data_IF_717873743327
#
_entry.id   IF_717873743327
#
_cell.length_a   1.000
_cell.length_b   1.000
_cell.length_c   1.000
_cell.angle_alpha   90.00
_cell.angle_beta   90.00
_cell.angle_gamma   90.00
#
_symmetry.space_group_name_H-M   'P 1'
#
loop_
_entity.id
_entity.type
_entity.pdbx_description
1 polymer ?
#
# COMPACT_ATOMS: atom_id res chain seq x y z
N UNK A 1 17.42 13.20 -3.45
CA UNK A 1 17.73 11.26 -3.21
C UNK A 1 18.85 11.22 -3.19
N UNK A 2 19.59 10.91 -3.79
CA UNK A 2 20.73 10.17 -4.11
C UNK A 2 21.71 10.76 -3.51
N UNK A 3 22.19 11.87 -3.27
CA UNK A 3 22.67 12.58 -2.09
C UNK A 3 22.53 12.19 -1.18
N UNK A 4 21.29 12.52 -0.35
CA UNK A 4 20.58 12.08 0.84
C UNK A 4 21.10 10.40 1.06
N UNK A 5 21.00 9.30 0.23
CA UNK A 5 21.67 7.77 0.10
C UNK A 5 22.97 7.81 0.15
N UNK A 6 23.61 8.59 -0.04
CA UNK A 6 25.06 8.57 -0.35
C UNK A 6 25.48 9.27 0.79
N UNK A 7 24.88 10.23 1.68
CA UNK A 7 25.56 10.88 3.08
C UNK A 7 25.00 9.45 3.75
N UNK A 8 23.66 9.28 3.81
CA UNK A 8 23.39 7.82 5.11
C UNK A 8 24.12 6.71 4.87
N UNK A 9 24.60 6.56 3.66
CA UNK A 9 25.69 5.47 3.39
C UNK A 9 27.12 5.34 4.45
N UNK A 10 27.80 6.97 4.46
CA UNK A 10 29.06 7.39 5.48
C UNK A 10 28.61 6.89 6.72
N UNK A 11 27.42 7.09 7.20
CA UNK A 11 27.40 6.49 8.49
C UNK A 11 27.14 5.46 8.94
N UNK A 12 28.18 5.13 9.60
CA UNK A 12 28.16 3.45 10.21
C UNK A 12 27.04 2.73 10.32
N UNK A 13 26.19 3.30 11.33
CA UNK A 13 24.60 2.67 12.20
C UNK A 13 23.94 2.84 10.94
N UNK A 14 23.65 3.59 10.14
CA UNK A 14 22.56 3.88 9.07
C UNK A 14 22.91 2.61 8.02
N UNK A 15 24.52 2.25 7.53
CA UNK A 15 24.50 1.67 6.75
C UNK A 15 24.24 0.33 7.19
N UNK A 16 24.29 -0.06 8.80
CA UNK A 16 24.03 -1.20 9.22
C UNK A 16 22.49 -1.43 8.92
N UNK A 17 21.99 -0.33 8.83
CA UNK A 17 20.14 -0.20 9.20
C UNK A 17 20.03 -0.88 7.64
N UNK A 18 20.09 0.24 7.04
CA UNK A 18 20.81 -0.27 5.05
C UNK A 18 20.64 -1.44 4.70
N UNK A 19 21.98 -1.89 4.98
CA UNK A 19 21.91 -3.76 4.67
C UNK A 19 21.56 -4.64 5.09
N UNK A 20 21.03 -4.65 6.39
CA UNK A 20 19.99 -4.99 7.01
C UNK A 20 18.44 -5.36 6.37
N UNK A 21 17.73 -4.68 6.02
CA UNK A 21 16.89 -3.70 5.00
C UNK A 21 16.88 -4.69 3.67
N UNK A 22 18.14 -4.25 3.02
CA UNK A 22 18.29 -5.17 1.61
C UNK A 22 18.51 -6.43 2.00
N UNK A 23 18.96 -7.52 3.23
CA UNK A 23 19.43 -8.47 3.35
C UNK A 23 17.86 -8.91 3.71
N UNK A 24 16.61 -8.78 3.96
CA UNK A 24 15.65 -8.91 4.40
C UNK A 24 14.86 -9.62 2.89
N UNK A 25 14.75 -7.82 2.34
CA UNK A 25 14.73 -8.19 0.92
C UNK A 25 15.31 -9.28 -0.16
N UNK A 26 16.48 -9.42 0.38
CA UNK A 26 16.91 -10.67 -0.59
C UNK A 26 16.21 -12.42 0.07
N UNK A 27 15.98 -11.88 1.22
CA UNK A 27 15.67 -13.48 1.81
C UNK A 27 14.15 -13.40 1.22
N UNK A 28 13.29 -12.42 1.04
CA UNK A 28 11.88 -12.39 0.56
C UNK A 28 12.04 -12.58 -0.57
N UNK A 29 12.74 -12.31 -1.54
CA UNK A 29 12.89 -12.33 -2.90
C UNK A 29 12.99 -13.63 -2.92
N UNK A 30 14.16 -14.26 -2.84
CA UNK A 30 14.64 -15.90 -2.51
C UNK A 30 13.28 -17.07 -2.28
N UNK A 31 12.31 -16.50 -1.18
CA UNK A 31 11.18 -17.63 -0.88
C UNK A 31 10.28 -16.97 -1.70
N UNK A 32 9.90 -15.93 -2.34
CA UNK A 32 9.17 -15.80 -3.36
C UNK A 32 9.22 -16.68 -4.90
N UNK A 33 10.55 -17.82 -5.08
CA UNK A 33 10.54 -18.36 -6.03
C UNK A 33 10.52 -19.72 -6.03
N UNK A 34 10.84 -19.97 -4.25
CA UNK A 34 10.82 -21.38 -4.02
C UNK A 34 9.12 -21.85 -4.20
N UNK A 35 8.73 -22.91 -4.45
CA UNK A 35 7.07 -23.31 -4.86
C UNK A 35 7.04 -24.14 -3.64
N UNK A 36 5.46 -24.53 -3.45
CA UNK A 36 5.22 -25.18 -2.07
C UNK A 36 4.94 -26.11 -2.42
N UNK A 37 5.49 -27.30 -1.75
CA UNK A 37 5.75 -28.98 -1.73
C UNK A 37 3.82 -29.15 -2.62
N UNK A 38 4.16 -29.80 -3.57
CA UNK A 38 2.70 -30.94 -3.65
C UNK A 38 2.22 -30.12 -5.30
N UNK A 39 2.56 -28.89 -5.59
CA UNK A 39 1.83 -28.24 -6.19
C UNK A 39 2.53 -28.14 -7.86
N UNK A 40 2.50 -28.11 -8.51
CA UNK A 40 3.00 -28.15 -10.07
C UNK A 40 3.17 -26.27 -10.90
N UNK A 41 3.45 -25.94 -10.70
CA UNK A 41 4.44 -24.74 -10.72
C UNK A 41 4.09 -24.21 -12.03
N UNK A 42 4.29 -25.03 -13.01
CA UNK A 42 4.55 -24.62 -14.50
C UNK A 42 2.83 -24.89 -14.83
N UNK A 43 1.99 -25.89 -14.74
CA UNK A 43 0.49 -25.52 -15.13
C UNK A 43 0.09 -24.19 -14.40
N UNK A 44 0.28 -23.92 -13.20
CA UNK A 44 -0.41 -22.57 -12.42
C UNK A 44 0.37 -21.49 -13.50
N UNK A 45 1.56 -21.50 -14.07
CA UNK A 45 1.59 -20.36 -14.49
C UNK A 45 1.32 -20.53 -15.85
N UNK A 46 1.19 -21.82 -16.64
CA UNK A 46 -0.04 -21.54 -17.68
C UNK A 46 -1.08 -20.66 -17.89
N UNK A 47 -1.55 -21.14 -16.18
CA UNK A 47 -3.32 -20.96 -16.19
C UNK A 47 -3.43 -19.39 -16.14
N UNK A 48 -2.33 -18.98 -15.17
CA UNK A 48 -1.94 -17.49 -15.00
C UNK A 48 -2.18 -16.55 -16.14
N UNK A 49 -1.31 -17.31 -17.22
CA UNK A 49 -0.68 -16.68 -18.63
C UNK A 49 -2.27 -17.23 -19.34
N UNK A 50 -3.35 -17.64 -18.99
CA UNK A 50 -4.38 -17.98 -19.69
C UNK A 50 -5.48 -17.17 -19.44
N UNK A 51 -5.67 -16.56 -17.73
CA UNK A 51 -6.64 -16.22 -17.40
C UNK A 51 -6.92 -14.54 -17.56
N UNK A 52 -5.52 -14.03 -17.84
CA UNK A 52 -5.36 -12.80 -18.26
C UNK A 52 -4.82 -11.99 -16.60
N UNK A 53 -3.77 -11.02 -16.87
CA UNK A 53 -3.34 -10.38 -15.85
C UNK A 53 -4.40 -9.66 -15.44
N UNK A 54 -5.75 -9.06 -16.18
CA UNK A 54 -6.84 -8.11 -15.44
C UNK A 54 -7.61 -8.98 -14.51
N UNK A 55 -7.50 -10.24 -14.23
CA UNK A 55 -8.15 -10.18 -13.58
C UNK A 55 -8.13 -10.95 -12.03
N UNK A 56 -8.37 -11.18 -10.72
CA UNK A 56 -8.60 -10.92 -9.50
C UNK A 56 -6.93 -11.72 -9.37
N UNK A 57 -6.81 -12.40 -9.69
CA UNK A 57 -5.20 -13.54 -9.71
C UNK A 57 -4.54 -12.55 -10.36
N UNK A 58 -4.44 -11.88 -10.96
CA UNK A 58 -3.55 -10.79 -11.93
C UNK A 58 -3.07 -9.94 -10.91
N UNK A 59 -4.17 -9.37 -10.27
CA UNK A 59 -3.92 -8.22 -8.97
C UNK A 59 -3.07 -8.81 -8.18
N UNK A 60 -3.35 -10.11 -7.33
CA UNK A 60 -3.01 -10.90 -6.40
C UNK A 60 -1.55 -11.22 -6.89
N UNK A 61 -1.45 -11.53 -7.98
CA UNK A 61 -0.16 -11.75 -8.58
C UNK A 61 0.64 -10.12 -8.38
N UNK A 62 -0.01 -9.49 -8.65
CA UNK A 62 1.13 -8.39 -8.77
C UNK A 62 1.39 -7.84 -7.52
N UNK A 63 0.42 -7.99 -6.44
CA UNK A 63 0.79 -7.83 -5.17
C UNK A 63 2.22 -8.49 -4.25
N UNK A 64 1.75 -9.72 -4.92
CA UNK A 64 2.98 -10.50 -4.30
C UNK A 64 4.08 -10.54 -5.41
N UNK A 65 4.22 -9.51 -5.83
CA UNK A 65 5.58 -9.78 -7.09
C UNK A 65 5.58 -10.74 -7.84
N UNK A 66 4.93 -11.82 -8.23
CA UNK A 66 5.04 -12.57 -9.42
C UNK A 66 4.82 -13.97 -8.23
N UNK A 67 5.09 -14.17 -6.62
CA UNK A 67 5.21 -15.33 -6.21
C UNK A 67 4.12 -15.78 -5.83
N UNK A 68 2.51 -15.26 -6.19
CA UNK A 68 1.69 -16.28 -6.83
C UNK A 68 1.76 -17.24 -8.13
N UNK A 69 2.17 -17.10 -9.12
CA UNK A 69 1.91 -17.57 -10.28
C UNK A 69 3.09 -18.69 -10.02
N UNK A 70 4.42 -18.65 -8.58
CA UNK A 70 4.79 -19.79 -9.09
C UNK A 70 4.14 -20.64 -7.30
N UNK A 71 3.04 -20.60 -7.01
CA UNK A 71 2.52 -21.33 -6.23
C UNK A 71 3.65 -21.72 -4.84
N UNK A 72 4.44 -20.17 -4.81
CA UNK A 72 5.22 -20.28 -4.11
C UNK A 72 5.30 -20.18 -2.06
N UNK A 73 5.83 -20.14 -0.93
CA UNK A 73 5.82 -19.81 -0.23
C UNK A 73 5.34 -18.74 0.62
N UNK A 74 5.56 -17.84 -0.63
CA UNK A 74 4.93 -16.38 -0.23
C UNK A 74 3.52 -16.00 -1.25
N UNK A 75 3.13 -17.09 -1.73
CA UNK A 75 1.90 -17.14 -3.04
C UNK A 75 0.68 -15.71 -2.00
N UNK A 76 0.50 -16.11 -0.91
CA UNK A 76 -0.51 -15.10 -0.31
C UNK A 76 -0.06 -13.86 -0.03
N UNK A 77 1.68 -13.60 0.07
CA UNK A 77 2.12 -12.04 0.24
C UNK A 77 2.00 -11.63 1.74
N UNK A 78 1.57 -10.08 1.72
CA UNK A 78 1.56 -9.85 2.98
C UNK A 78 0.28 -9.32 2.87
N UNK A 79 -0.77 -9.45 2.32
CA UNK A 79 -2.52 -9.16 2.04
C UNK A 79 -3.04 -9.68 3.51
N UNK A 80 -3.22 -10.60 3.67
CA UNK A 80 -3.52 -10.94 4.96
C UNK A 80 -3.17 -10.30 6.22
N UNK A 81 -1.40 -9.71 6.07
CA UNK A 81 -2.15 -8.11 7.00
C UNK A 81 -2.21 -7.33 6.80
N UNK A 82 -2.30 -7.14 5.98
CA UNK A 82 -2.78 -5.52 5.33
C UNK A 82 -4.54 -5.55 5.81
N UNK A 83 -5.28 -6.34 5.48
CA UNK A 83 -6.34 -6.78 5.53
C UNK A 83 -6.56 -6.70 6.94
N UNK A 84 -6.29 -7.61 8.23
CA UNK A 84 -5.86 -8.06 9.21
C UNK A 84 -5.93 -6.17 9.90
N UNK A 85 -4.75 -5.66 9.74
CA UNK A 85 -4.53 -3.88 10.26
C UNK A 85 -5.50 -3.04 9.67
N UNK A 86 -5.91 -3.49 8.70
CA UNK A 86 -7.55 -2.35 8.00
C UNK A 86 -8.67 -3.24 9.18
N UNK A 87 -9.01 -3.91 9.37
CA UNK A 87 -9.60 -3.97 10.32
C UNK A 87 -9.64 -4.12 11.74
N UNK A 88 -8.66 -4.19 12.35
CA UNK A 88 -8.01 -3.72 13.80
C UNK A 88 -8.06 -2.26 13.54
N UNK A 89 -7.69 -1.09 12.55
CA UNK A 89 -7.85 -0.25 12.96
C UNK A 89 -9.73 -0.01 12.72
N UNK A 90 -10.34 -0.54 12.36
CA UNK A 90 -11.81 -0.28 11.98
C UNK A 90 -12.20 -0.53 13.53
N UNK A 91 -11.96 -1.99 13.84
CA UNK A 91 -12.27 -2.34 15.15
C UNK A 91 -12.48 -1.50 16.11
N UNK A 92 -11.07 -0.52 16.40
CA UNK A 92 -10.52 0.41 17.46
C UNK A 92 -11.33 1.34 17.27
N UNK A 93 -12.17 1.92 16.31
CA UNK A 93 -13.02 3.20 16.83
C UNK A 93 -14.30 2.35 16.49
N UNK A 94 -14.89 1.64 16.41
CA UNK A 94 -16.15 0.90 16.64
C UNK A 94 -16.65 0.38 18.03
N UNK A 95 -15.07 -0.04 18.71
CA UNK A 95 -14.70 -1.03 20.26
C UNK A 95 -14.33 -0.60 21.19
N UNK A 96 -15.47 0.06 22.03
CA UNK A 96 -14.78 1.22 23.31
C UNK A 96 -13.49 0.38 23.93
N UNK A 97 -13.35 -0.53 24.75
CA UNK A 97 -12.42 -1.21 24.98
C UNK A 97 -10.80 -1.49 23.91
N UNK A 98 -11.22 -1.60 22.44
CA UNK A 98 -10.25 -1.13 22.13
C UNK A 98 -9.77 0.06 21.85
N UNK A 99 -10.83 1.36 21.34
CA UNK A 99 -10.52 2.89 21.41
C UNK A 99 -9.37 2.84 22.97
N UNK A 100 -10.10 2.35 24.00
CA UNK A 100 -9.26 2.88 25.20
C UNK A 100 -7.89 2.46 25.36
N UNK A 101 -7.81 0.94 24.90
CA UNK A 101 -6.48 0.59 24.77
C UNK A 101 -5.43 1.09 23.63
N UNK A 102 -5.81 1.76 22.67
CA UNK A 102 -5.11 2.69 21.63
C UNK A 102 -5.14 3.72 22.42
N UNK A 103 -5.70 4.81 23.74
CA UNK A 103 -5.39 5.77 23.63
C UNK A 103 -4.16 5.73 25.07
N UNK A 104 -4.17 4.11 25.90
CA UNK A 104 -2.81 3.63 26.46
C UNK A 104 -1.44 4.14 26.34
N UNK A 105 -1.35 4.44 25.20
CA UNK A 105 -0.02 4.97 24.81
C UNK A 105 0.71 3.85 24.02
N UNK A 106 2.19 3.60 24.39
CA UNK A 106 3.27 2.47 23.32
C UNK A 106 2.73 1.08 24.13
N UNK A 107 2.37 1.16 25.29
CA UNK A 107 1.84 -0.40 25.76
C UNK A 107 0.16 -1.10 25.27
N UNK A 108 -0.19 0.19 24.86
CA UNK A 108 -1.89 -0.13 24.20
C UNK A 108 -1.54 -0.74 22.88
N UNK A 109 -0.79 0.20 22.47
CA UNK A 109 -0.32 -0.04 20.69
C UNK A 109 0.17 -1.43 20.57
N UNK A 110 1.30 -1.38 21.67
CA UNK A 110 1.87 -2.98 21.47
C UNK A 110 0.46 -4.32 21.44
N UNK A 111 -0.25 -4.18 22.73
CA UNK A 111 -1.39 -5.06 22.37
C UNK A 111 -2.26 -5.13 21.02
N UNK A 112 -2.37 -4.37 20.84
CA UNK A 112 -3.08 -4.05 19.40
C UNK A 112 -2.57 -4.49 18.10
N UNK A 113 -1.28 -4.67 18.32
CA UNK A 113 0.04 -5.53 17.30
C UNK A 113 -0.24 -6.79 17.61
N UNK A 114 -0.43 -7.17 18.56
CA UNK A 114 -0.63 -8.29 18.95
C UNK A 114 -1.52 -9.51 18.51
N UNK A 115 -2.73 -8.73 19.02
CA UNK A 115 -4.31 -8.77 18.16
C UNK A 115 -4.48 -8.85 16.70
N UNK A 116 -3.69 -7.84 16.35
CA UNK A 116 -3.23 -7.71 14.45
C UNK A 116 -2.52 -9.10 13.98
N UNK A 117 -1.76 -9.51 14.86
CA UNK A 117 -0.63 -10.83 14.50
C UNK A 117 -1.79 -12.10 14.25
N UNK A 118 -2.78 -12.59 15.55
CA UNK A 118 -3.23 -13.28 15.83
C UNK A 118 -4.54 -12.86 14.20
N UNK A 119 -5.06 -12.13 14.14
CA UNK A 119 -5.95 -12.01 13.12
C UNK A 119 -5.48 -12.32 11.74
N UNK A 120 -4.67 -11.86 11.89
CA UNK A 120 -3.40 -11.89 10.43
C UNK A 120 -3.56 -13.00 10.13
N UNK A 121 -3.21 -14.61 11.12
CA UNK A 121 -2.56 -16.06 11.36
C UNK A 121 -3.87 -16.61 10.72
N UNK A 122 -5.15 -15.85 11.30
CA UNK A 122 -6.50 -16.66 10.82
C UNK A 122 -7.23 -16.10 9.71
N UNK A 123 -6.79 -15.41 9.21
CA UNK A 123 -6.81 -15.05 7.74
C UNK A 123 -6.02 -15.36 7.06
N UNK A 124 -4.70 -15.34 7.09
CA UNK A 124 -3.98 -16.42 6.39
C UNK A 124 -4.53 -17.74 6.64
N UNK A 125 -5.09 -18.24 6.96
CA UNK A 125 -5.55 -19.42 6.97
C UNK A 125 -6.88 -19.49 6.47
N UNK A 126 -7.71 -19.02 6.54
CA UNK A 126 -9.11 -18.71 5.78
C UNK A 126 -8.74 -18.58 4.09
N UNK A 127 -7.72 -17.61 3.80
CA UNK A 127 -7.34 -17.22 2.24
C UNK A 127 -6.31 -18.59 1.95
N UNK A 128 -5.85 -18.97 2.60
CA UNK A 128 -5.00 -20.33 2.59
C UNK A 128 -5.80 -21.80 2.09
N UNK A 129 -6.93 -21.83 2.95
CA UNK A 129 -8.48 -22.70 2.02
C UNK A 129 -8.41 -22.11 0.66
N UNK A 130 -9.08 -21.03 1.20
CA UNK A 130 -9.92 -20.74 -0.71
C UNK A 130 -8.82 -21.05 -1.96
N UNK A 131 -7.44 -20.43 -1.37
CA UNK A 131 -6.52 -20.95 -2.18
C UNK A 131 -6.03 -22.49 -2.98
N UNK A 132 -6.03 -23.21 -1.76
CA UNK A 132 -6.09 -24.61 -2.00
C UNK A 132 -7.21 -24.90 -2.54
N UNK A 133 -8.59 -24.92 -2.79
CA UNK A 133 -9.90 -25.08 -3.42
C UNK A 133 -8.97 -24.41 -4.61
N UNK A 134 -9.20 -23.59 -5.04
CA UNK A 134 -8.70 -23.10 -6.31
C UNK A 134 -8.23 -23.89 -7.35
N UNK A 135 -6.52 -24.16 -6.28
CA UNK A 135 -5.72 -24.97 -7.07
C UNK A 135 -5.96 -26.18 -7.21
N UNK A 136 -6.91 -26.75 -6.64
CA UNK A 136 -7.34 -28.22 -6.73
C UNK A 136 -8.53 -28.56 -7.61
N UNK A 137 -9.20 -27.49 -8.09
CA UNK A 137 -10.55 -27.35 -9.06
C UNK A 137 -9.85 -27.37 -10.61
N UNK A 138 -8.56 -26.41 -10.35
CA UNK A 138 -7.67 -26.45 -11.87
C UNK A 138 -7.03 -27.63 -11.86
N UNK A 139 -6.76 -28.72 -11.27
CA UNK A 139 -6.34 -29.70 -11.26
C UNK A 139 -4.43 -29.35 -10.74
N UNK A 140 -3.89 -28.31 -10.30
CA UNK A 140 -2.68 -27.81 -9.65
C UNK A 140 -1.86 -28.46 -8.80
N UNK A 141 -3.15 -29.75 -8.04
CA UNK A 141 -2.25 -30.01 -6.72
C UNK A 141 -2.21 -32.02 -7.57
N UNK A 142 -1.25 -32.10 -7.09
CA UNK A 142 -0.53 -33.62 -6.97
C UNK A 142 -1.27 -34.78 -6.71
N UNK A 143 -1.73 -34.63 -5.27
CA UNK A 143 -2.62 -35.95 -4.84
C UNK A 143 -3.97 -35.49 -4.35
N UNK A 144 -4.89 -35.46 -5.12
CA UNK A 144 -6.73 -35.09 -4.58
C UNK A 144 -7.36 -35.93 -3.40
N UNK A 145 -6.52 -37.21 -3.41
CA UNK A 145 -7.80 -38.51 -3.53
C UNK A 145 -7.62 -39.28 -1.96
N UNK A 146 -8.60 -39.45 -1.16
CA UNK A 146 -8.09 -40.76 0.36
C UNK A 146 -7.42 -39.65 1.13
N UNK A 147 -6.60 -40.01 1.94
CA UNK A 147 -5.63 -39.97 3.01
C UNK A 147 -4.59 -38.95 2.27
N UNK A 148 -4.22 -39.62 1.76
CA UNK A 148 -3.17 -38.56 0.84
C UNK A 148 -3.30 -36.98 0.59
N UNK A 149 -4.55 -36.92 -0.22
CA UNK A 149 -5.44 -35.64 -0.16
C UNK A 149 -5.41 -34.49 0.90
N UNK A 150 -6.29 -35.11 1.59
CA UNK A 150 -6.11 -34.83 3.18
C UNK A 150 -4.80 -34.07 3.85
N UNK A 151 -4.06 -34.99 3.35
CA UNK A 151 -2.53 -34.57 4.34
C UNK A 151 -1.75 -33.28 3.54
N UNK A 152 -1.98 -33.46 2.23
CA UNK A 152 -1.60 -32.83 1.03
C UNK A 152 -2.17 -31.54 0.93
N UNK A 153 -3.30 -31.07 1.24
CA UNK A 153 -4.19 -29.97 1.28
C UNK A 153 -4.28 -29.44 3.35
N UNK A 154 -3.71 -30.12 4.18
CA UNK A 154 -2.84 -29.50 5.37
C UNK A 154 -1.68 -28.88 5.65
N UNK A 155 -0.59 -29.70 4.47
CA UNK A 155 0.60 -29.28 4.14
C UNK A 155 0.04 -27.94 3.52
N UNK A 156 -0.24 -27.96 2.42
CA UNK A 156 -0.37 -26.72 1.51
C UNK A 156 -0.60 -25.65 2.28
N UNK A 157 -1.70 -25.58 3.01
CA UNK A 157 -2.46 -24.87 3.42
C UNK A 157 -1.73 -24.19 4.68
N UNK A 158 -1.09 -24.79 5.68
CA UNK A 158 -0.07 -24.35 6.39
C UNK A 158 1.34 -23.88 6.38
N UNK A 159 1.78 -24.45 4.64
CA UNK A 159 2.86 -23.53 4.00
C UNK A 159 2.46 -22.17 3.01
N UNK A 160 1.26 -22.12 2.89
CA UNK A 160 1.04 -20.54 2.68
C UNK A 160 0.73 -19.74 3.65
N UNK A 161 -0.23 -19.95 5.02
CA UNK A 161 -0.12 -19.59 6.46
C UNK A 161 1.11 -19.15 6.90
N UNK A 162 2.16 -20.04 7.14
CA UNK A 162 3.32 -19.66 7.37
C UNK A 162 4.18 -18.53 6.88
N UNK A 163 4.38 -19.20 5.29
CA UNK A 163 4.35 -17.67 4.93
C UNK A 163 4.69 -16.70 4.96
N UNK A 164 2.88 -16.39 5.26
CA UNK A 164 2.10 -15.47 5.56
C UNK A 164 2.75 -14.78 6.89
N UNK A 165 2.61 -15.21 7.80
CA UNK A 165 3.31 -15.49 9.35
C UNK A 165 5.10 -14.71 9.03
N UNK A 166 5.92 -15.24 8.49
CA UNK A 166 7.25 -15.06 8.04
C UNK A 166 7.33 -13.65 7.26
N UNK A 167 6.50 -13.58 6.48
CA UNK A 167 6.62 -11.85 6.12
C UNK A 167 5.99 -10.94 6.74
N UNK A 168 5.39 -11.36 7.60
CA UNK A 168 4.83 -10.18 8.85
C UNK A 168 6.02 -10.39 9.78
N UNK A 169 6.19 -11.36 9.91
CA UNK A 169 8.05 -10.97 10.83
C UNK A 169 8.81 -10.23 10.14
N UNK A 170 9.57 -10.25 9.23
CA UNK A 170 10.45 -9.75 8.50
C UNK A 170 9.91 -7.94 8.07
N UNK A 171 8.80 -8.16 8.43
CA UNK A 171 8.85 -6.30 7.92
C UNK A 171 8.46 -6.09 9.81
N UNK A 172 8.01 -6.60 10.76
CA UNK A 172 8.42 -6.22 11.58
C UNK A 172 10.02 -5.93 12.05
N UNK A 173 10.71 -6.98 11.81
CA UNK A 173 11.88 -6.76 11.99
C UNK A 173 12.68 -5.38 11.14
N UNK A 174 12.10 -5.39 9.75
CA UNK A 174 12.48 -4.26 9.09
C UNK A 174 12.23 -2.51 9.84
N UNK A 175 11.24 -2.75 10.68
CA UNK A 175 10.95 -1.64 11.33
C UNK A 175 11.62 -1.72 12.86
N UNK A 176 11.91 -2.17 13.31
CA UNK A 176 12.75 -2.33 14.35
C UNK A 176 14.28 -1.97 14.28
N UNK A 177 15.01 -2.97 13.18
CA UNK A 177 16.75 -2.82 12.94
C UNK A 177 16.74 -2.11 11.65
N UNK A 178 15.95 -2.03 10.80
CA UNK A 178 15.91 -1.39 9.28
C UNK A 178 15.85 0.43 9.28
N UNK A 179 15.33 0.28 8.06
CA UNK A 179 15.15 1.94 7.73
C UNK A 179 13.16 1.81 6.94
N UNK A 180 12.58 2.78 7.53
CA UNK A 180 11.52 2.81 6.63
C UNK A 180 10.27 1.75 7.60
N UNK A 181 9.38 1.77 6.82
CA UNK A 181 7.85 0.86 7.11
C UNK A 181 8.55 -0.50 6.17
N UNK A 182 8.20 -1.32 7.53
CA UNK A 182 9.05 -3.08 6.58
C UNK A 182 8.05 -3.42 5.90
N UNK A 183 6.65 -2.99 6.14
CA UNK A 183 5.50 -3.81 5.20
C UNK A 183 5.72 -2.78 4.19
N UNK A 184 5.07 -1.67 3.74
CA UNK A 184 5.57 -0.36 2.86
C UNK A 184 6.99 -1.13 2.03
N UNK A 185 7.74 -1.09 2.47
CA UNK A 185 9.30 -1.89 1.88
C UNK A 185 9.13 -3.14 1.23
N UNK A 186 8.83 -4.48 2.08
CA UNK A 186 8.39 -5.49 1.46
C UNK A 186 7.00 -5.52 0.33
N UNK A 187 6.32 -4.53 0.14
CA UNK A 187 5.37 -4.30 -0.86
C UNK A 187 6.22 -3.91 -2.18
N UNK A 188 6.42 -2.44 -1.93
CA UNK A 188 7.33 -2.33 -2.99
C UNK A 188 8.45 -2.86 -3.50
N UNK A 189 9.52 -3.41 -3.18
CA UNK A 189 10.29 -4.67 -3.37
C UNK A 189 9.45 -5.52 -4.43
N UNK A 190 7.95 -5.76 -3.45
CA UNK A 190 6.98 -6.73 -4.95
C UNK A 190 6.56 -6.19 -6.04
N UNK A 191 6.16 -4.82 -6.04
CA UNK A 191 5.96 -4.06 -7.01
C UNK A 191 7.16 -3.72 -7.64
N UNK A 192 8.27 -3.62 -7.65
CA UNK A 192 9.63 -2.92 -8.93
C UNK A 192 9.90 -4.19 -8.87
N UNK A 193 9.84 -5.41 -8.52
CA UNK A 193 10.34 -6.46 -9.84
C UNK A 193 9.39 -7.05 -10.57
N UNK A 194 7.93 -6.85 -10.56
CA UNK A 194 7.82 -6.61 -11.61
C UNK A 194 7.43 -5.78 -12.66
N UNK A 195 8.02 -4.56 -12.92
CA UNK A 195 8.86 -3.85 -13.56
C UNK A 195 9.21 -4.31 -14.84
N UNK A 196 10.31 -5.38 -14.55
CA UNK A 196 11.09 -5.53 -16.18
C UNK A 196 9.74 -6.27 -16.74
N UNK A 197 9.33 -6.93 -16.31
CA UNK A 197 7.97 -7.89 -17.04
C UNK A 197 7.34 -7.04 -17.69
N UNK A 198 6.66 -5.97 -17.02
CA UNK A 198 5.67 -4.80 -17.91
C UNK A 198 6.58 -4.17 -19.41
N UNK A 199 8.02 -3.25 -18.63
CA UNK A 199 8.73 -3.03 -19.79
C UNK A 199 8.69 -4.12 -20.94
N UNK A 200 8.92 -5.54 -20.79
CA UNK A 200 9.04 -6.59 -21.59
C UNK A 200 7.69 -6.76 -22.51
N UNK A 201 6.53 -6.42 -21.83
CA UNK A 201 4.71 -6.64 -22.17
C UNK A 201 4.40 -5.37 -23.22
N UNK A 202 4.91 -4.11 -23.11
CA UNK A 202 4.81 -2.67 -23.94
C UNK A 202 5.67 -3.05 -25.00
N UNK A 203 7.36 -3.79 -24.99
CA UNK A 203 7.73 -4.11 -25.56
C UNK A 203 7.14 -4.96 -26.62
N UNK A 204 6.52 -6.43 -26.30
CA UNK A 204 5.97 -6.89 -26.85
C UNK A 204 4.51 -6.64 -28.15
N UNK A 205 4.22 -5.70 -27.42
CA UNK A 205 2.47 -4.84 -27.74
C UNK A 205 3.65 -3.78 -29.36
N UNK A 206 4.94 -3.13 -28.85
CA UNK A 206 5.47 -2.64 -29.84
C UNK A 206 6.11 -3.66 -31.09
N UNK A 207 6.23 -4.43 -30.80
CA UNK A 207 6.71 -5.93 -31.68
C UNK A 207 5.39 -6.15 -32.18
N UNK A 208 4.18 -6.34 -31.94
CA UNK A 208 2.71 -6.49 -33.02
C UNK A 208 2.66 -5.54 -33.47
N UNK A 209 2.74 -4.38 -33.22
CA UNK A 209 2.57 -3.03 -34.14
C UNK A 209 3.13 -2.83 -35.08
N UNK A 210 4.48 -3.38 -35.55
CA UNK A 210 5.34 -3.38 -36.35
C UNK A 210 5.40 -4.42 -37.04
N UNK A 211 5.28 -6.14 -36.58
CA UNK A 211 4.74 -6.94 -37.45
C UNK A 211 3.40 -7.05 -38.22
N UNK A 212 2.44 -6.54 -37.74
CA UNK A 212 0.72 -6.27 -37.98
C UNK A 212 -0.06 -4.69 -38.49
N UNK A 213 1.37 -4.16 -38.72
CA UNK A 213 0.92 -2.12 -39.19
C UNK A 213 -0.88 -2.47 -39.71
N UNK A 214 -1.16 -3.23 -40.35
CA UNK A 214 -2.52 -3.22 -40.97
C UNK A 214 -3.94 -3.76 -39.84
N UNK A 215 -3.33 -4.57 -38.53
CA UNK A 215 -4.50 -4.71 -37.67
C UNK A 215 -4.30 -4.27 -36.63
N UNK A 216 -3.16 -4.17 -35.96
CA UNK A 216 -2.61 -3.71 -34.68
C UNK A 216 -1.34 -2.24 -34.80
N UNK A 217 -1.22 -1.55 -35.86
CA UNK A 217 -0.36 -0.43 -36.06
C UNK A 217 -0.90 0.65 -35.07
N UNK A 218 -2.10 0.50 -34.20
CA UNK A 218 -2.42 1.33 -33.12
C UNK A 218 -1.49 1.04 -32.13
N UNK A 219 -1.01 0.18 -31.71
CA UNK A 219 0.36 -0.18 -30.48
C UNK A 219 1.65 0.50 -30.52
N UNK A 220 1.55 0.29 -31.95
CA UNK A 220 3.01 1.39 -32.19
C UNK A 220 3.19 2.96 -31.72
N UNK A 221 1.96 3.49 -31.74
CA UNK A 221 1.66 5.09 -30.97
C UNK A 221 1.13 4.52 -29.35
N UNK A 222 0.54 3.43 -29.15
CA UNK A 222 -0.12 3.21 -27.60
C UNK A 222 1.16 3.00 -27.01
N UNK A 223 1.89 2.58 -26.64
CA UNK A 223 2.71 1.39 -26.13
C UNK A 223 4.18 2.47 -26.01
N UNK A 224 4.67 3.50 -26.53
CA UNK A 224 5.12 4.31 -25.80
C UNK A 224 4.42 5.26 -24.83
N UNK A 225 3.23 5.64 -25.50
CA UNK A 225 2.35 6.54 -24.83
C UNK A 225 2.08 6.37 -23.72
N UNK A 226 1.92 4.96 -23.31
CA UNK A 226 2.22 4.55 -21.40
C UNK A 226 3.22 4.47 -21.17
N UNK A 227 4.47 4.54 -21.58
CA UNK A 227 5.56 4.90 -21.00
C UNK A 227 5.81 6.76 -20.54
N UNK A 228 5.23 7.18 -21.47
CA UNK A 228 5.08 8.78 -21.01
C UNK A 228 4.06 8.93 -20.31
N UNK A 229 2.84 8.43 -20.22
CA UNK A 229 1.82 8.57 -19.27
C UNK A 229 2.37 7.91 -18.00
N UNK A 230 3.34 6.82 -17.64
CA UNK A 230 3.87 6.62 -16.41
C UNK A 230 4.58 7.61 -15.83
N UNK A 231 5.14 8.16 -16.65
CA UNK A 231 6.47 9.07 -15.98
C UNK A 231 5.44 10.31 -15.32
N UNK A 232 4.83 11.15 -16.37
CA UNK A 232 3.41 12.05 -16.06
C UNK A 232 3.02 11.48 -14.51
N UNK A 233 2.53 10.52 -14.71
CA UNK A 233 1.89 10.11 -13.39
C UNK A 233 2.69 9.82 -12.27
N UNK A 234 4.05 9.67 -12.37
CA UNK A 234 5.32 9.77 -11.22
C UNK A 234 5.29 11.14 -10.81
N UNK A 235 6.05 11.81 -11.84
CA UNK A 235 5.70 13.35 -11.48
C UNK A 235 4.46 13.95 -10.54
N UNK A 236 3.47 13.94 -11.10
CA UNK A 236 2.29 14.08 -10.51
C UNK A 236 1.98 13.38 -9.01
N UNK A 237 2.58 12.55 -8.86
CA UNK A 237 2.18 12.15 -7.14
C UNK A 237 3.49 12.73 -6.79
N UNK A 238 4.75 12.58 -7.12
CA UNK A 238 5.82 13.62 -6.70
C UNK A 238 5.49 15.18 -5.79
N UNK A 239 5.00 15.47 -7.48
CA UNK A 239 4.28 16.88 -7.02
C UNK A 239 3.30 17.25 -5.66
N UNK A 240 2.19 16.17 -5.80
CA UNK A 240 1.48 16.26 -4.76
C UNK A 240 1.65 15.50 -3.29
N UNK A 241 2.99 14.48 -3.18
CA UNK A 241 3.19 14.60 -1.77
C UNK A 241 4.45 15.30 -1.39
N UNK A 242 4.53 16.17 -2.03
CA UNK A 242 5.69 17.00 -1.46
C UNK A 242 4.99 18.47 -0.99
N UNK A 243 3.52 18.90 -1.46
CA UNK A 243 2.88 20.34 -1.81
C UNK A 243 1.84 20.15 -0.41
N UNK A 244 2.30 21.32 0.05
CA UNK A 244 1.75 21.33 1.44
C UNK A 244 1.28 23.09 1.91
N UNK A 245 -0.04 22.91 2.37
CA UNK A 245 -0.52 23.98 2.96
C UNK A 245 -0.21 24.67 4.11
N UNK A 246 0.56 25.83 4.05
CA UNK A 246 1.20 26.84 4.93
C UNK A 246 0.10 27.44 6.08
N UNK A 247 0.22 27.23 6.74
CA UNK A 247 -0.93 28.23 7.72
C UNK A 247 -0.02 28.76 8.88
N UNK A 248 0.11 30.46 8.73
CA UNK A 248 0.70 31.26 9.63
C UNK A 248 0.38 31.22 11.09
N UNK A 249 0.99 30.78 11.69
CA UNK A 249 1.34 30.77 13.49
C UNK A 249 2.04 31.81 13.98
N UNK A 250 1.56 32.31 14.86
CA UNK A 250 2.37 33.56 15.71
C UNK A 250 2.60 33.44 17.07
N UNK A 251 3.61 33.50 17.75
CA UNK A 251 4.07 32.77 19.10
C UNK A 251 4.13 34.08 19.63
N UNK A 252 3.62 34.20 21.20
CA UNK A 252 3.56 35.44 21.73
C UNK A 252 5.05 35.50 22.05
N UNK A 253 5.77 37.16 22.13
CA UNK A 253 6.88 37.16 22.56
C UNK A 253 6.90 36.37 24.43
N UNK A 254 7.56 35.71 24.98
CA UNK A 254 7.68 35.61 26.33
C UNK A 254 9.50 36.66 27.32
N UNK A 255 8.33 37.43 28.28
CA UNK A 255 9.73 38.15 28.75
C UNK A 255 10.37 37.05 29.48
N UNK A 256 11.64 37.05 29.99
CA UNK A 256 12.62 36.31 31.32
C UNK A 256 13.12 37.47 31.70
N UNK A 257 13.11 37.96 32.52
CA UNK A 257 13.89 39.25 32.76
C UNK A 257 14.40 40.17 32.16
N UNK A 258 15.15 40.69 32.33
CA UNK A 258 15.33 41.53 30.79
C UNK A 258 15.97 41.14 29.00
N UNK A 259 15.36 39.97 29.28
CA UNK A 259 15.83 39.65 27.85
C UNK A 259 14.45 38.96 27.29
N UNK A 260 14.46 39.26 26.81
CA UNK A 260 12.53 38.93 25.37
C UNK A 260 13.42 37.50 24.71
N UNK A 261 12.41 36.68 24.97
CA UNK A 261 12.40 35.48 23.88
C UNK A 261 11.04 35.08 23.40
N UNK A 262 11.54 34.63 22.04
CA UNK A 262 10.15 34.18 21.23
C UNK A 262 9.46 35.25 20.27
N UNK A 263 8.24 35.31 19.79
CA UNK A 263 7.98 36.24 18.66
C UNK A 263 8.52 35.91 17.45
N UNK A 264 8.80 34.71 16.99
CA UNK A 264 8.99 34.32 15.90
C UNK A 264 7.47 33.39 14.99
N UNK A 265 7.10 34.28 13.87
CA UNK A 265 6.21 33.53 13.37
C UNK A 265 6.78 31.90 12.62
N UNK A 266 5.91 31.19 12.73
CA UNK A 266 6.26 29.74 11.77
C UNK A 266 5.29 29.45 10.55
N UNK A 267 5.15 28.36 10.45
CA UNK A 267 4.27 28.17 9.82
C UNK A 267 3.21 26.47 9.85
N UNK A 268 2.01 26.05 10.60
CA UNK A 268 1.41 25.15 10.53
C UNK A 268 1.95 24.41 9.13
N UNK A 269 2.52 23.13 8.95
CA UNK A 269 2.59 22.69 7.66
C UNK A 269 1.38 21.74 7.82
N UNK A 270 0.69 21.84 6.87
CA UNK A 270 -0.59 21.12 6.20
C UNK A 270 -0.48 19.80 4.90
N UNK A 271 0.37 18.70 5.31
CA UNK A 271 0.46 18.12 3.72
C UNK A 271 -1.08 17.63 3.17
N UNK A 272 -0.89 17.96 1.34
CA UNK A 272 -2.10 17.43 0.81
C UNK A 272 -2.14 16.05 0.13
N UNK A 273 -1.39 15.44 0.33
CA UNK A 273 -1.42 13.97 0.51
C UNK A 273 -1.38 13.79 2.28
N UNK A 274 -2.32 14.34 2.77
CA UNK A 274 -1.90 13.70 4.44
C UNK A 274 -2.30 12.14 4.59
N UNK A 275 -3.24 11.88 4.11
CA UNK A 275 -3.56 10.58 3.88
C UNK A 275 -2.45 9.29 3.41
N UNK A 276 -1.62 9.48 2.86
CA UNK A 276 -0.46 8.60 1.91
C UNK A 276 -1.58 7.69 1.31
N UNK A 277 -0.81 6.59 1.19
CA UNK A 277 -1.68 5.36 0.13
C UNK A 277 -2.34 4.75 0.83
N UNK A 278 -2.82 5.26 2.14
CA UNK A 278 -3.57 3.93 2.72
C UNK A 278 -4.88 3.79 2.70
N UNK A 279 -6.01 4.99 1.57
CA UNK A 279 -7.42 4.36 1.20
C UNK A 279 -7.38 4.56 0.07
N UNK A 280 -5.98 4.02 -0.63
CA UNK A 280 -6.29 3.49 -1.72
C UNK A 280 -5.97 2.39 -1.77
N UNK A 281 -4.79 1.62 -0.84
CA UNK A 281 -4.86 0.00 -0.35
C UNK A 281 -6.58 -0.54 0.20
N UNK A 282 -6.95 0.54 1.20
CA UNK A 282 -8.29 0.00 2.08
C UNK A 282 -9.11 -0.08 0.69
N UNK A 283 -9.70 0.78 -0.47
CA UNK A 283 -10.60 0.78 -1.43
C UNK A 283 -10.16 -0.69 -2.38
N UNK A 284 -9.19 -0.72 -2.36
CA UNK A 284 -8.74 -2.02 -3.15
C UNK A 284 -8.91 -3.29 -2.26
N UNK A 285 -8.53 -3.37 -1.18
CA UNK A 285 -9.21 -4.64 -0.43
C UNK A 285 -10.65 -5.01 0.19
N UNK A 286 -11.49 -3.66 -0.11
CA UNK A 286 -12.73 -4.17 0.08
C UNK A 286 -12.98 -4.73 -1.40
N UNK A 287 -12.79 -3.97 -2.75
CA UNK A 287 -13.12 -4.35 -3.75
C UNK A 287 -12.76 -5.59 -4.31
N UNK A 288 -11.95 -6.10 -3.64
CA UNK A 288 -10.98 -7.60 -3.45
C UNK A 288 -12.02 -8.74 -3.22
N UNK A 289 -12.60 -8.54 -2.01
CA UNK A 289 -13.70 -9.46 -1.49
C UNK A 289 -14.31 -10.28 -2.35
N UNK A 290 -15.59 -9.29 -3.65
CA UNK A 290 -16.08 -9.88 -3.77
C UNK A 290 -15.61 -11.14 -5.56
N UNK A 291 -14.80 -10.21 -5.67
CA UNK A 291 -13.22 -11.48 -5.88
C UNK A 291 -12.42 -12.22 -5.54
N UNK A 292 -12.41 -12.47 -4.53
CA UNK A 292 -12.02 -13.37 -3.64
C UNK A 292 -13.76 -14.44 -3.31
N UNK A 293 -14.96 -13.65 -2.93
CA UNK A 293 -15.78 -15.15 -3.28
C UNK A 293 -16.09 -16.21 -4.53
N UNK A 294 -15.36 -15.01 -5.75
CA UNK A 294 -15.55 -16.41 -6.76
C UNK A 294 -14.72 -17.53 -6.50
N UNK A 295 -13.21 -17.21 -5.90
CA UNK A 295 -12.75 -18.65 -5.66
C UNK A 295 -13.64 -20.16 -4.96
N UNK A 296 -14.43 -19.68 -4.15
CA UNK A 296 -15.40 -20.60 -3.02
C UNK A 296 -16.75 -20.59 -4.12
N UNK A 297 -17.19 -19.79 -4.97
CA UNK A 297 -18.30 -19.47 -5.37
C UNK A 297 -18.77 -19.17 -6.93
N UNK A 298 -18.72 -20.19 -7.81
CA UNK A 298 -18.12 -19.59 -9.26
C UNK A 298 -19.62 -19.98 -9.74
N UNK A 299 -20.80 -19.56 -10.28
CA UNK A 299 -22.05 -19.43 -10.78
C UNK A 299 -21.99 -19.28 -11.75
N UNK A 300 -22.43 -20.27 -12.57
CA UNK A 300 -22.27 -20.40 -14.23
C UNK A 300 -23.56 -19.85 -15.18
N UNK A 301 -24.08 -18.85 -14.24
CA UNK A 301 -25.44 -18.38 -14.90
C UNK A 301 -25.91 -17.32 -13.83
N UNK A 302 -26.79 -16.36 -14.19
CA UNK A 302 -28.14 -16.11 -13.28
C UNK A 302 -27.50 -14.54 -12.70
N UNK A 303 -28.43 -14.39 -11.58
CA UNK A 303 -27.87 -13.13 -10.64
C UNK A 303 -26.20 -12.75 -9.89
N UNK A 304 -25.76 -13.87 -9.67
CA UNK A 304 -24.95 -14.33 -8.59
C UNK A 304 -23.47 -13.75 -10.21
N UNK A 305 -23.82 -14.61 -11.14
CA UNK A 305 -22.99 -14.05 -12.11
C UNK A 305 -22.96 -12.46 -12.40
N UNK A 306 -23.82 -12.25 -12.87
CA UNK A 306 -24.11 -10.65 -13.39
C UNK A 306 -23.05 -9.50 -12.12
N UNK A 307 -23.89 -9.92 -10.86
CA UNK A 307 -23.16 -9.15 -9.74
C UNK A 307 -21.43 -9.44 -9.46
N UNK A 308 -21.18 -10.56 -9.67
CA UNK A 308 -19.85 -10.80 -9.72
C UNK A 308 -18.78 -10.31 -11.07
N UNK A 309 -19.69 -10.02 -12.38
CA UNK A 309 -18.92 -9.83 -13.31
C UNK A 309 -19.07 -8.17 -13.48
N UNK A 310 -19.48 -7.23 -12.69
CA UNK A 310 -19.97 -6.10 -12.48
C UNK A 310 -18.72 -5.72 -11.43
N UNK A 311 -18.23 -6.13 -10.24
CA UNK A 311 -17.01 -5.87 -9.22
C UNK A 311 -15.70 -6.52 -10.50
N UNK A 312 -15.70 -6.72 -11.40
CA UNK A 312 -14.79 -7.00 -12.47
C UNK A 312 -14.07 -6.26 -12.29
N UNK A 313 -12.55 -5.55 -12.63
CA UNK A 313 -11.62 -4.56 -12.98
C UNK A 313 -11.71 -3.92 -14.21
N UNK A 314 -12.54 -4.78 -15.51
CA UNK A 314 -13.51 -4.46 -16.74
C UNK A 314 -14.10 -3.89 -16.78
N UNK A 315 -14.92 -3.32 -15.21
CA UNK A 315 -16.53 -2.98 -15.13
C UNK A 315 -16.70 -1.92 -14.87
N UNK A 316 -17.49 -0.88 -15.58
CA UNK A 316 -17.58 0.72 -15.06
C UNK A 316 -18.01 0.48 -13.57
N UNK A 317 -18.89 -0.42 -13.26
CA UNK A 317 -19.61 -0.74 -11.73
C UNK A 317 -18.28 -0.35 -10.65
N UNK A 318 -16.58 -0.99 -10.77
CA UNK A 318 -15.49 -1.27 -10.08
C UNK A 318 -15.00 0.48 -10.60
N UNK A 319 -14.95 0.95 -11.55
CA UNK A 319 -14.64 1.91 -11.48
C UNK A 319 -15.06 3.25 -10.65
N UNK A 320 -16.33 3.20 -10.84
CA UNK A 320 -17.31 4.14 -9.81
C UNK A 320 -17.22 3.52 -8.81
N UNK A 321 -17.12 2.36 -8.16
CA UNK A 321 -16.89 2.28 -6.15
C UNK A 321 -15.55 2.51 -6.07
N UNK A 322 -14.70 2.10 -6.82
CA UNK A 322 -13.53 2.21 -6.57
C UNK A 322 -13.08 3.99 -6.23
N UNK A 323 -13.45 4.67 -7.35
CA UNK A 323 -13.09 6.32 -6.90
C UNK A 323 -14.27 6.61 -5.52
N UNK A 324 -15.45 6.13 -5.26
CA UNK A 324 -16.22 6.50 -4.10
C UNK A 324 -15.38 5.83 -2.77
N UNK A 325 -15.24 4.92 -2.81
CA UNK A 325 -14.02 4.05 -1.88
C UNK A 325 -12.87 5.13 -1.48
N UNK A 326 -11.75 5.07 -2.29
CA UNK A 326 -10.59 6.33 -2.14
C UNK A 326 -11.21 7.36 -1.65
N UNK A 327 -12.34 8.12 -2.18
CA UNK A 327 -12.62 9.47 -1.62
C UNK A 327 -13.58 9.27 0.35
N UNK A 328 -14.09 8.31 0.21
CA UNK A 328 -14.84 8.02 1.72
C UNK A 328 -13.27 7.71 2.41
N UNK A 329 -12.73 6.50 2.19
CA UNK A 329 -11.75 6.20 2.94
C UNK A 329 -10.42 7.24 3.29
N UNK A 330 -10.17 8.36 2.41
CA UNK A 330 -9.63 9.70 2.23
C UNK A 330 -9.64 10.31 3.90
N UNK A 331 -11.49 10.72 3.45
CA UNK A 331 -11.96 11.55 5.08
C UNK A 331 -11.62 10.75 6.48
N UNK A 332 -12.54 9.04 5.89
CA UNK A 332 -12.50 8.37 7.30
C UNK A 332 -10.47 8.47 8.26
N UNK A 333 -9.88 8.11 6.81
CA UNK A 333 -8.35 8.57 7.84
C UNK A 333 -7.91 9.08 7.99
N UNK A 334 -8.56 10.70 7.80
CA UNK A 334 -8.26 12.01 8.01
C UNK A 334 -8.55 12.37 9.36
N UNK A 335 -9.75 11.81 9.35
CA UNK A 335 -10.80 11.79 10.77
C UNK A 335 -10.33 11.32 12.05
N UNK A 336 -9.40 9.86 11.92
CA UNK A 336 -8.67 9.19 12.90
C UNK A 336 -7.24 9.58 13.14
N UNK A 337 -6.39 10.06 11.89
CA UNK A 337 -5.11 10.72 11.91
C UNK A 337 -5.00 12.04 12.85
N UNK A 338 -5.98 12.89 12.20
CA UNK A 338 -5.57 14.21 13.04
C UNK A 338 -7.19 15.03 13.78
N UNK A 339 -6.82 15.21 15.41
CA UNK A 339 -7.96 16.05 15.49
C UNK A 339 -7.25 17.17 15.27
N UNK A 340 -8.48 18.23 15.50
CA UNK A 340 -8.41 19.69 15.32
C UNK A 340 -8.26 20.26 16.36
N UNK A 341 -9.10 19.60 17.52
CA UNK A 341 -9.49 20.17 19.06
C UNK A 341 -7.77 19.81 19.62
N UNK A 342 -7.41 18.82 19.81
CA UNK A 342 -6.10 18.64 20.08
C UNK A 342 -5.01 19.49 19.80
N UNK A 343 -5.28 19.56 18.01
CA UNK A 343 -4.12 20.76 17.50
C UNK A 343 -4.36 21.61 17.85
N UNK A 344 -5.21 21.97 18.20
CA UNK A 344 -6.07 23.61 18.77
C UNK A 344 -5.11 24.19 20.02
N UNK A 345 -5.41 23.21 21.06
CA UNK A 345 -5.10 22.77 22.61
C UNK A 345 -3.67 23.15 22.77
N UNK A 346 -3.28 22.09 21.32
CA UNK A 346 -1.62 22.42 21.81
C UNK A 346 -0.54 23.66 21.15
N UNK A 347 -1.44 24.38 20.02
CA UNK A 347 -1.16 25.65 19.90
C UNK A 347 -1.76 26.47 20.93
N UNK A 348 -2.33 26.35 21.47
CA UNK A 348 -3.28 27.09 22.94
C UNK A 348 -2.15 27.15 24.09
N UNK A 349 -1.67 26.08 24.06
CA UNK A 349 -0.64 25.62 24.98
C UNK A 349 1.05 25.68 25.33
N UNK A 350 1.27 26.16 23.78
CA UNK A 350 2.17 27.06 23.27
C UNK A 350 2.32 28.22 23.37
N UNK A 351 1.30 28.74 23.47
CA UNK A 351 1.08 30.69 23.09
C UNK A 351 0.85 30.85 21.69
N UNK A 352 0.50 30.06 21.01
CA UNK A 352 0.76 29.64 19.77
C UNK A 352 -0.89 31.03 19.16
N UNK A 353 -0.55 31.46 18.14
CA UNK A 353 -1.93 32.00 17.73
C UNK A 353 -2.02 32.34 15.82
N UNK A 354 -3.52 31.60 15.90
CA UNK A 354 -3.47 32.29 14.20
C UNK A 354 -3.89 33.37 14.22
N UNK A 355 -3.50 34.03 13.11
CA UNK A 355 -3.52 35.77 12.83
C UNK A 355 -5.03 35.61 12.48
N UNK A 356 -5.66 36.41 13.49
CA UNK A 356 -7.52 36.85 12.82
C UNK A 356 -8.57 35.92 13.35
N UNK A 357 -7.92 34.94 14.03
CA UNK A 357 -8.67 34.06 14.52
C UNK A 357 -8.38 33.61 16.54
N UNK A 358 -9.56 33.58 16.84
CA UNK A 358 -9.62 33.53 18.69
C UNK A 358 -8.73 32.02 18.83
N UNK A 359 -8.29 31.93 19.79
CA UNK A 359 -7.95 30.89 20.39
C UNK A 359 -8.66 30.02 21.08
N UNK A 360 -9.07 28.23 21.15
CA UNK A 360 -9.88 27.38 21.19
C UNK A 360 -10.72 27.38 19.99
N UNK A 361 -11.52 27.15 20.58
CA UNK A 361 -12.78 26.23 19.62
C UNK A 361 -13.05 26.76 18.40
N UNK A 362 -13.01 28.55 18.06
CA UNK A 362 -12.72 28.67 16.70
C UNK A 362 -11.48 28.31 15.41
N UNK A 363 -10.34 28.00 16.24
CA UNK A 363 -9.38 27.95 15.69
C UNK A 363 -9.22 26.62 15.40
N UNK A 364 -9.68 25.49 15.92
CA UNK A 364 -10.30 23.66 15.84
C UNK A 364 -11.32 24.03 14.74
N UNK A 365 -12.32 24.87 14.28
CA UNK A 365 -13.29 24.67 12.99
C UNK A 365 -12.95 25.59 12.64
N UNK A 366 -11.70 26.36 11.98
CA UNK A 366 -10.86 26.60 11.49
C UNK A 366 -10.08 25.61 10.35
N UNK A 367 -8.85 25.20 11.51
CA UNK A 367 -8.48 23.85 11.35
C UNK A 367 -9.14 22.57 10.38
N UNK A 368 -10.44 22.52 10.94
CA UNK A 368 -10.93 21.23 10.46
C UNK A 368 -11.67 21.76 9.50
N UNK A 369 -11.93 23.04 8.80
CA UNK A 369 -11.97 22.81 7.52
C UNK A 369 -10.85 23.19 6.60
N UNK A 370 -9.86 23.54 6.90
CA UNK A 370 -8.76 23.43 6.22
C UNK A 370 -8.66 22.14 5.85
N UNK A 371 -8.41 21.07 6.79
CA UNK A 371 -8.46 19.44 6.88
C UNK A 371 -9.29 19.34 5.67
N UNK A 372 -10.58 19.37 5.71
CA UNK A 372 -11.38 19.18 5.09
C UNK A 372 -11.57 19.16 3.68
N UNK A 373 -11.14 20.57 3.26
CA UNK A 373 -10.88 20.98 1.87
C UNK A 373 -9.34 20.74 1.17
N UNK A 374 -8.21 20.27 1.92
CA UNK A 374 -7.29 19.71 1.53
C UNK A 374 -7.31 18.34 1.34
N UNK A 375 -7.80 17.23 2.89
CA UNK A 375 -8.66 16.11 1.58
C UNK A 375 -8.87 15.68 0.82
N UNK A 376 -10.10 16.54 0.76
CA UNK A 376 -11.14 16.41 -0.72
C UNK A 376 -9.94 16.50 -1.92
N UNK A 377 -9.12 17.60 -2.05
CA UNK A 377 -8.17 17.47 -3.14
C UNK A 377 -7.37 16.70 -3.34
N UNK A 378 -6.46 15.98 -1.85
CA UNK A 378 -6.15 14.88 -1.97
C UNK A 378 -6.62 13.49 -2.54
N UNK A 379 -7.66 13.45 -1.88
CA UNK A 379 -8.68 12.46 -2.08
C UNK A 379 -8.78 12.15 -3.88
N UNK A 380 -9.58 13.10 -4.10
CA UNK A 380 -9.69 13.12 -6.17
C UNK A 380 -8.24 13.02 -6.08
N UNK A 381 -7.24 13.53 -6.38
CA UNK A 381 -5.89 13.46 -7.12
C UNK A 381 -5.66 11.70 -6.93
N UNK A 382 -5.55 11.15 -5.24
CA UNK A 382 -5.79 9.68 -5.47
C UNK A 382 -6.34 9.01 -6.40
N UNK A 383 -7.30 8.89 -6.61
CA UNK A 383 -8.61 8.79 -7.05
C UNK A 383 -8.58 8.68 -8.16
N UNK A 384 -8.23 10.08 -9.21
CA UNK A 384 -7.87 10.26 -10.61
C UNK A 384 -6.66 9.28 -10.87
N UNK A 385 -5.74 9.70 -10.05
CA UNK A 385 -3.75 8.70 -10.52
C UNK A 385 -4.24 7.21 -9.95
N UNK A 386 -5.17 6.43 -9.44
CA UNK A 386 -5.38 4.86 -9.39
C UNK A 386 -6.07 4.63 -10.43
N UNK A 387 -7.09 5.30 -10.83
CA UNK A 387 -7.97 4.80 -12.16
C UNK A 387 -7.20 5.09 -13.21
N UNK A 388 -6.57 6.27 -13.73
CA UNK A 388 -5.59 6.53 -14.77
C UNK A 388 -5.32 4.88 -15.70
N UNK A 389 -4.54 4.29 -15.17
CA UNK A 389 -4.32 3.00 -15.68
C UNK A 389 -5.51 1.90 -16.19
N UNK A 390 -6.38 1.83 -15.10
CA UNK A 390 -7.52 1.05 -15.36
C UNK A 390 -7.92 1.83 -16.59
N UNK A 391 -8.24 2.65 -16.26
CA UNK A 391 -8.94 3.41 -17.88
C UNK A 391 -8.32 3.46 -19.25
N UNK A 392 -6.83 3.58 -19.04
CA UNK A 392 -6.05 3.32 -20.05
C UNK A 392 -6.55 1.57 -20.85
N UNK A 393 -5.99 0.77 -19.85
CA UNK A 393 -5.74 -0.76 -20.29
C UNK A 393 -7.42 -1.51 -21.17
N UNK A 394 -8.33 -0.69 -19.90
CA UNK A 394 -9.88 -0.92 -20.75
C UNK A 394 -10.44 -0.11 -22.31
N UNK A 395 -9.45 0.95 -22.56
CA UNK A 395 -9.93 1.63 -24.01
C UNK A 395 -8.74 0.89 -24.58
N UNK A 396 -7.32 1.16 -24.32
CA UNK A 396 -6.06 0.77 -25.23
C UNK A 396 -6.95 -1.05 -26.06
N UNK A 397 -7.09 -2.16 -25.06
CA UNK A 397 -6.94 -3.78 -25.06
C UNK A 397 -5.60 -3.87 -24.58
N UNK A 398 -5.14 -3.24 -24.38
CA UNK A 398 -3.45 -3.48 -24.19
C UNK A 398 -3.32 -4.56 -22.25
N UNK A 399 -4.03 -5.30 -22.54
CA UNK A 399 -4.07 -6.01 -21.08
C UNK A 399 -2.57 -6.41 -20.75
N UNK A 400 -1.98 -6.65 -19.56
CA UNK A 400 -1.08 -7.10 -19.14
C UNK A 400 0.51 -6.30 -18.53
N UNK A 401 -0.26 -5.48 -18.76
CA UNK A 401 0.31 -3.99 -18.06
C UNK A 401 0.62 -3.85 -16.41
N UNK A 402 0.84 -4.81 -15.86
CA UNK A 402 0.60 -5.20 -14.03
C UNK A 402 1.33 -3.66 -13.44
N UNK A 403 1.52 -2.52 -13.79
CA UNK A 403 1.42 -1.25 -13.56
C UNK A 403 0.58 -0.62 -13.59
N UNK A 404 -0.90 -1.12 -12.10
CA UNK A 404 -2.23 -0.47 -11.65
C UNK A 404 -1.37 1.26 -11.01
N UNK A 405 -2.37 1.63 -11.03
CA UNK A 405 -2.58 3.36 -10.74
C UNK A 405 -1.62 3.12 -8.47
N UNK A 406 -2.54 2.20 -7.96
CA UNK A 406 -1.97 1.86 -6.72
C UNK A 406 -0.38 1.36 -6.39
N UNK A 407 -0.45 0.38 -7.34
CA UNK A 407 1.28 0.54 -7.76
C UNK A 407 2.28 1.45 -7.86
N UNK A 408 1.87 2.35 -8.66
CA UNK A 408 2.79 3.93 -8.88
C UNK A 408 2.47 4.15 -7.72
N UNK A 409 1.66 4.31 -7.04
CA UNK A 409 1.30 5.28 -6.10
C UNK A 409 2.02 4.45 -4.77
N UNK A 410 1.76 3.40 -4.73
CA UNK A 410 3.05 2.40 -3.32
C UNK A 410 4.25 2.75 -3.20
N UNK A 411 4.91 2.86 -4.94
CA UNK A 411 6.30 2.91 -5.29
C UNK A 411 6.87 3.96 -4.87
N UNK A 412 6.15 5.19 -5.35
CA UNK A 412 6.42 6.91 -4.84
C UNK A 412 6.60 6.98 -3.77
N UNK A 413 5.30 6.82 -3.21
CA UNK A 413 4.97 7.13 -1.57
C UNK A 413 6.07 6.37 -0.92
N UNK A 414 6.18 5.28 -0.57
CA UNK A 414 7.45 4.15 -0.17
C UNK A 414 8.49 5.05 0.11
N UNK A 415 8.94 4.98 -1.60
CA UNK A 415 10.67 5.55 -2.05
C UNK A 415 10.22 7.40 -0.93
N UNK A 416 10.03 7.84 -1.29
CA UNK A 416 9.50 9.67 -0.77
C UNK A 416 9.95 9.28 0.70
N UNK A 417 8.92 8.58 1.43
CA UNK A 417 8.52 8.35 3.07
C UNK A 417 9.87 7.70 3.70
N UNK A 418 10.46 6.53 2.93
CA UNK A 418 11.42 6.05 3.24
C UNK A 418 13.14 7.22 3.01
N UNK A 419 12.90 8.25 1.97
CA UNK A 419 14.26 9.16 2.20
C UNK A 419 13.99 9.94 3.43
N UNK A 420 13.00 10.35 3.20
CA UNK A 420 12.27 11.70 4.60
C UNK A 420 12.89 11.01 5.19
N UNK A 421 12.39 9.79 6.35
CA UNK A 421 12.66 8.86 7.10
C UNK A 421 14.79 9.10 7.45
N UNK A 422 15.16 8.77 6.35
CA UNK A 422 16.47 8.90 6.00
C UNK A 422 17.58 9.91 6.52
N UNK A 423 16.45 11.30 6.13
CA UNK A 423 16.54 12.80 6.36
C UNK A 423 16.86 13.19 7.65
N UNK A 424 15.56 12.58 8.74
CA UNK A 424 15.49 12.80 9.81
C UNK A 424 16.11 12.16 10.62
N UNK A 425 16.72 11.10 10.50
CA UNK A 425 17.83 10.42 11.09
C UNK A 425 18.74 10.61 10.84
N UNK A 426 19.11 10.85 9.66
CA UNK A 426 20.62 11.87 9.86
C UNK A 426 20.63 13.36 10.59
N UNK A 427 19.67 14.01 10.17
CA UNK A 427 19.35 15.71 11.23
C UNK A 427 19.35 15.23 12.74
N UNK A 428 18.89 13.99 13.29
CA UNK A 428 18.84 13.94 14.17
C UNK A 428 20.35 13.55 15.24
N UNK A 429 21.16 13.27 14.51
CA UNK A 429 22.99 13.02 14.31
C UNK A 429 23.70 13.86 14.27
N UNK A 430 23.29 14.87 13.42
CA UNK A 430 24.03 16.32 13.63
C UNK A 430 23.78 16.77 15.18
N UNK A 431 22.71 16.99 15.46
CA UNK A 431 22.50 17.34 16.49
C UNK A 431 23.19 16.79 17.96
N UNK A 432 23.07 15.41 17.99
CA UNK A 432 24.15 14.78 18.91
C UNK A 432 25.99 15.19 19.06
N UNK A 433 26.16 15.16 17.88
CA UNK A 433 27.63 16.06 17.19
C UNK A 433 27.79 17.17 18.05
N UNK A 434 26.85 18.06 18.36
CA UNK A 434 27.18 19.27 18.78
C UNK A 434 27.21 19.65 20.42
N UNK A 435 26.63 18.38 21.13
CA UNK A 435 26.65 18.21 22.40
C UNK A 435 27.96 17.34 23.37
N UNK A 436 28.30 16.26 22.01
CA UNK A 436 29.79 16.21 23.19
C UNK A 436 31.23 17.06 22.49
#
# INVERSE_FOLDING_TARGET
MFNTIRNAWRIPDLRKKLLYTLLIIIVFRFGSVIPAPFLDAAALSELMANAGQNSALGYINMLTGGAFSYASLFAMGITPYINSSIIMQLLTIAIPPLERLAKEGEEGRKKIATITRYVTVVLGLIQGVAYYFYLRTNGIVAYTDGFAGVFVAVVIVLTFTAGTALIMWMGEQINEKGVGNGISIILFAGIVARLPVTFGTVWQYMQLGMESAATSGQYLVLAPLFIVLFLIVIWVIVFMNESERRIPVQYAKKVVGRKMYGGQSTFLLVKVAMSGVMPVIFASSILFIPQFIQFFWNPSGGFGKAVLDAFSQTGWLYIVLYFLLIVMFAYFYMSIQYNPLEMANNLRQNNGTIPGIRPGKPTADFIAKILSKVTLIGALFLAFVALIPIIYTNVTGMYGLSLGGTSIIIIVGVALETVKQLESQMMLRHYKGFLD
#
